data_IF_628534746697
#
_entry.id   IF_628534746697
#
_cell.length_a   1.000
_cell.length_b   1.000
_cell.length_c   1.000
_cell.angle_alpha   90.00
_cell.angle_beta   90.00
_cell.angle_gamma   90.00
#
_symmetry.space_group_name_H-M   'P 1'
#
loop_
_entity.id
_entity.type
_entity.pdbx_description
1 polymer ?
#
# COMPACT_ATOMS: atom_id res chain seq x y z
N UNK A 1 11.53 -4.65 12.08
CA UNK A 1 11.18 -4.68 10.44
C UNK A 1 11.71 -4.28 9.32
N UNK A 2 12.38 -5.04 8.42
CA UNK A 2 12.99 -4.01 7.62
C UNK A 2 12.05 -3.55 6.22
N UNK A 3 12.30 -2.37 6.00
CA UNK A 3 11.44 -1.57 4.97
C UNK A 3 12.73 -0.67 4.01
N UNK A 4 12.61 -0.35 3.09
CA UNK A 4 12.80 0.91 2.39
C UNK A 4 12.95 2.41 3.36
N UNK A 5 14.19 2.49 3.57
CA UNK A 5 14.70 3.93 4.10
C UNK A 5 15.03 5.15 3.69
N UNK A 6 15.04 4.85 2.65
CA UNK A 6 15.71 5.87 1.29
C UNK A 6 15.01 6.95 0.57
N UNK A 7 15.66 7.65 0.22
CA UNK A 7 14.82 9.26 -0.36
C UNK A 7 13.55 8.73 -1.67
N UNK A 8 11.96 8.98 -0.98
CA UNK A 8 11.45 9.01 -1.70
C UNK A 8 11.05 9.34 -2.77
N UNK A 9 11.29 10.66 -3.04
CA UNK A 9 11.23 11.77 -4.35
C UNK A 9 12.36 11.03 -5.26
N UNK A 10 13.15 10.01 -5.26
CA UNK A 10 14.03 9.26 -5.99
C UNK A 10 13.71 8.44 -6.62
N UNK A 11 12.59 7.79 -5.77
CA UNK A 11 11.70 6.57 -6.21
C UNK A 11 10.72 7.49 -6.87
N UNK A 12 10.23 8.26 -6.97
CA UNK A 12 8.79 8.80 -7.28
C UNK A 12 9.60 9.41 -8.89
N UNK A 13 10.65 10.01 -8.28
CA UNK A 13 10.92 10.27 -9.76
C UNK A 13 11.50 9.15 -10.96
N UNK A 14 12.05 8.32 -10.25
CA UNK A 14 12.46 6.89 -11.23
C UNK A 14 11.02 6.42 -12.18
N UNK A 15 9.63 6.60 -11.32
CA UNK A 15 8.75 6.24 -12.04
C UNK A 15 7.67 7.22 -12.74
N UNK A 16 8.20 8.58 -12.35
CA UNK A 16 7.67 10.10 -12.63
C UNK A 16 6.40 9.93 -12.24
N UNK A 17 6.03 9.17 -11.36
CA UNK A 17 4.78 8.94 -10.33
C UNK A 17 5.02 9.88 -9.07
N UNK A 18 3.77 9.99 -8.02
CA UNK A 18 3.92 10.23 -7.05
C UNK A 18 3.31 9.26 -6.28
N UNK A 19 3.57 7.86 -6.06
CA UNK A 19 3.46 6.79 -5.79
C UNK A 19 3.88 6.65 -4.07
N UNK A 20 4.32 7.58 -3.70
CA UNK A 20 4.18 8.02 -1.98
C UNK A 20 3.39 9.05 -1.21
N UNK A 21 2.79 10.22 -2.58
CA UNK A 21 1.92 11.39 -1.89
C UNK A 21 2.23 11.88 -2.70
N UNK A 22 1.65 13.63 -2.69
CA UNK A 22 2.50 14.76 -2.96
C UNK A 22 3.89 14.76 -3.08
N UNK A 23 4.83 15.09 -3.66
CA UNK A 23 6.01 15.46 -3.55
C UNK A 23 6.65 16.17 -4.55
N UNK A 24 6.73 17.55 -3.85
CA UNK A 24 7.42 19.30 -4.23
C UNK A 24 8.44 18.84 -5.37
N UNK A 25 9.23 17.80 -5.11
CA UNK A 25 10.31 17.55 -5.58
C UNK A 25 10.10 17.08 -7.17
N UNK A 26 9.08 16.13 -6.93
CA UNK A 26 8.55 15.57 -8.63
C UNK A 26 8.06 16.35 -8.91
N UNK A 27 6.99 17.59 -8.46
CA UNK A 27 6.53 18.53 -9.46
C UNK A 27 7.84 19.65 -10.38
N UNK A 28 9.20 19.96 -9.39
CA UNK A 28 9.90 20.24 -10.00
C UNK A 28 11.09 20.30 -10.67
N UNK A 29 11.08 18.20 -10.81
CA UNK A 29 12.09 17.52 -11.50
C UNK A 29 11.42 16.48 -11.87
N UNK A 30 10.56 16.56 -12.51
CA UNK A 30 10.06 15.52 -13.87
C UNK A 30 10.78 14.37 -14.54
N UNK A 31 11.95 14.76 -14.04
CA UNK A 31 12.59 13.82 -14.76
C UNK A 31 13.52 12.24 -13.86
N UNK A 32 14.27 11.48 -14.60
CA UNK A 32 14.57 10.74 -14.09
C UNK A 32 15.67 10.94 -13.09
N UNK A 33 16.59 10.58 -11.59
CA UNK A 33 17.32 10.82 -10.86
C UNK A 33 18.85 10.12 -11.38
N UNK A 34 19.80 11.07 -10.94
CA UNK A 34 21.12 10.81 -11.21
C UNK A 34 21.83 11.76 -12.33
N UNK A 35 23.13 12.52 -12.54
CA UNK A 35 23.32 13.34 -13.39
C UNK A 35 23.01 12.45 -14.95
N UNK A 36 22.73 11.81 -15.39
CA UNK A 36 22.59 11.63 -16.53
C UNK A 36 20.49 11.94 -17.01
N UNK A 37 19.72 12.04 -15.67
CA UNK A 37 18.76 11.97 -15.88
C UNK A 37 17.72 12.75 -16.75
N UNK A 38 18.68 13.62 -16.97
CA UNK A 38 17.48 15.15 -18.15
C UNK A 38 18.06 14.11 -19.13
N UNK A 39 19.07 13.69 -19.95
CA UNK A 39 19.74 13.39 -21.16
C UNK A 39 18.80 11.73 -21.12
N UNK A 40 17.90 11.51 -20.48
CA UNK A 40 18.06 9.57 -20.58
C UNK A 40 17.04 9.75 -21.53
N UNK A 41 17.67 9.24 -22.71
CA UNK A 41 16.33 8.21 -23.91
C UNK A 41 16.55 7.25 -24.19
N UNK A 42 16.52 5.89 -23.25
CA UNK A 42 16.72 4.88 -23.09
C UNK A 42 15.44 4.37 -23.78
N UNK A 43 15.45 3.70 -24.82
CA UNK A 43 14.07 2.39 -25.11
C UNK A 43 13.61 1.73 -23.74
N UNK A 44 13.06 0.81 -23.06
CA UNK A 44 12.95 0.25 -22.25
C UNK A 44 12.66 -1.00 -22.85
N UNK A 45 13.70 -2.34 -22.66
CA UNK A 45 13.11 -3.33 -22.64
C UNK A 45 11.97 -3.96 -22.69
N UNK A 46 10.86 -4.99 -23.06
CA UNK A 46 10.14 -5.39 -22.68
C UNK A 46 10.46 -5.74 -20.68
N UNK A 47 11.45 -6.82 -20.55
CA UNK A 47 11.99 -7.36 -19.36
C UNK A 47 12.05 -5.69 -17.96
N UNK A 48 12.31 -4.73 -18.78
CA UNK A 48 12.75 -3.89 -18.42
C UNK A 48 10.95 -2.80 -17.78
N UNK A 49 10.57 -3.03 -18.63
CA UNK A 49 9.01 -2.28 -18.72
C UNK A 49 8.16 -3.32 -17.39
N UNK A 50 8.11 -4.34 -17.40
CA UNK A 50 7.73 -5.19 -16.65
C UNK A 50 8.32 -5.35 -14.89
N UNK A 51 9.96 -5.23 -15.12
CA UNK A 51 10.30 -5.20 -13.88
C UNK A 51 10.22 -3.41 -13.14
N UNK A 52 9.84 -2.43 -13.88
CA UNK A 52 9.38 -1.53 -13.31
C UNK A 52 8.32 -1.36 -12.90
N UNK A 53 7.18 -2.17 -13.34
CA UNK A 53 5.72 -2.09 -12.80
C UNK A 53 5.79 -2.98 -11.36
N UNK A 54 6.80 -4.20 -11.59
CA UNK A 54 6.71 -4.70 -10.11
C UNK A 54 7.15 -4.46 -9.38
N UNK A 55 8.07 -3.61 -9.59
CA UNK A 55 8.89 -2.21 -8.58
C UNK A 55 7.67 -1.47 -8.10
N UNK A 56 7.28 -0.58 -8.95
CA UNK A 56 6.10 0.21 -8.42
C UNK A 56 5.29 0.16 -7.84
N UNK A 57 4.77 -1.49 -7.41
CA UNK A 57 4.06 -1.90 -6.93
C UNK A 57 4.50 -2.25 -5.58
N UNK A 58 5.61 -2.61 -5.43
CA UNK A 58 6.33 -3.42 -4.14
C UNK A 58 6.53 -1.70 -3.96
N UNK A 59 6.82 -0.76 -4.15
CA UNK A 59 6.97 0.51 -3.31
C UNK A 59 5.79 0.99 -3.03
N UNK A 60 5.13 1.01 -3.25
CA UNK A 60 3.44 1.71 -3.25
C UNK A 60 3.14 0.95 -2.33
N UNK A 61 3.15 -0.21 -2.11
CA UNK A 61 2.56 -0.75 -0.85
C UNK A 61 3.61 -1.01 0.55
N UNK A 62 4.98 -0.44 -0.23
CA UNK A 62 5.98 -0.74 1.42
C UNK A 62 6.40 -2.33 1.50
N UNK A 63 6.21 -3.00 0.65
CA UNK A 63 6.65 -4.40 0.80
C UNK A 63 7.84 -5.06 0.22
N UNK A 64 8.66 -6.03 0.52
CA UNK A 64 10.09 -6.17 0.69
C UNK A 64 9.98 -7.62 -0.70
N UNK A 65 10.97 -7.18 -1.54
CA UNK A 65 11.05 -8.62 -2.46
C UNK A 65 10.51 -9.89 -2.24
N UNK A 66 10.93 -10.54 -1.07
CA UNK A 66 10.76 -11.90 -0.88
C UNK A 66 9.38 -12.18 -0.13
N UNK A 67 8.54 -10.78 0.43
CA UNK A 67 7.18 -11.11 1.12
C UNK A 67 6.61 -10.58 -0.36
N UNK A 68 6.93 -10.20 -1.54
CA UNK A 68 6.03 -9.33 -2.74
C UNK A 68 5.85 -10.95 -3.30
N UNK A 69 7.22 -12.20 -3.56
CA UNK A 69 7.43 -13.03 -3.93
C UNK A 69 6.75 -14.03 -3.18
N UNK A 70 6.31 -14.38 -1.96
CA UNK A 70 5.39 -15.23 -1.35
C UNK A 70 4.16 -14.77 -1.77
N UNK A 71 3.46 -13.20 -1.49
CA UNK A 71 2.33 -13.25 -2.34
C UNK A 71 1.94 -13.44 -3.43
N UNK A 72 2.70 -13.27 -4.47
CA UNK A 72 2.40 -13.66 -5.54
C UNK A 72 2.40 -15.14 -6.17
N UNK A 73 2.88 -15.98 -5.29
CA UNK A 73 3.06 -17.33 -4.74
C UNK A 73 1.57 -17.48 -4.60
N UNK A 74 1.07 -16.83 -3.30
CA UNK A 74 0.07 -17.45 -2.81
C UNK A 74 -1.24 -17.19 -3.78
N UNK A 75 -1.07 -15.85 -4.83
CA UNK A 75 -2.23 -15.49 -5.52
C UNK A 75 -2.19 -16.38 -6.54
N UNK A 76 -0.94 -16.85 -7.58
CA UNK A 76 -0.42 -17.82 -8.48
C UNK A 76 -1.39 -19.56 -8.36
N UNK A 77 -1.22 -19.86 -7.04
CA UNK A 77 -2.01 -21.09 -6.32
C UNK A 77 -3.72 -20.75 -6.48
N UNK A 78 -4.22 -19.61 -5.84
CA UNK A 78 -5.33 -19.46 -5.54
C UNK A 78 -6.60 -19.11 -7.10
N UNK A 79 -7.58 -19.94 -7.00
CA UNK A 79 -8.51 -19.97 -8.12
C UNK A 79 -8.73 -18.34 -8.44
N UNK A 80 -8.80 -17.96 -10.14
CA UNK A 80 -8.95 -16.48 -10.27
C UNK A 80 -8.07 -15.96 -11.01
N UNK A 81 -7.88 -14.72 -11.65
CA UNK A 81 -6.98 -13.95 -12.15
C UNK A 81 -5.93 -13.59 -11.00
N UNK A 82 -4.55 -14.31 -11.09
CA UNK A 82 -3.84 -13.92 -10.24
C UNK A 82 -3.02 -12.52 -10.45
N UNK A 83 -3.32 -11.75 -10.88
CA UNK A 83 -3.01 -10.09 -11.06
C UNK A 83 -3.66 -9.67 -9.98
N UNK A 84 -5.34 -9.54 -10.30
CA UNK A 84 -6.12 -9.56 -9.07
C UNK A 84 -6.05 -9.99 -7.98
N UNK A 85 -5.91 -11.05 -7.61
CA UNK A 85 -5.83 -11.52 -6.35
C UNK A 85 -4.38 -11.45 -5.86
N UNK A 86 -3.38 -11.16 -6.39
CA UNK A 86 -2.65 -10.41 -6.30
C UNK A 86 -2.80 -8.86 -5.49
N UNK A 87 -3.17 -8.27 -5.84
CA UNK A 87 -3.29 -6.76 -5.58
C UNK A 87 -4.85 -7.39 -4.02
N UNK A 88 -5.34 -7.77 -4.34
CA UNK A 88 -6.58 -8.22 -3.25
C UNK A 88 -5.73 -8.37 -1.83
N UNK A 89 -4.48 -9.32 -2.21
CA UNK A 89 -3.94 -9.48 -1.06
C UNK A 89 -3.19 -8.53 -0.34
N UNK A 90 -2.71 -7.70 -1.15
CA UNK A 90 -1.83 -6.39 -0.78
C UNK A 90 -2.97 -5.73 0.32
N UNK A 91 -3.81 -5.11 -0.51
CA UNK A 91 -5.23 -4.64 0.11
C UNK A 91 -5.68 -5.13 0.88
N UNK A 92 -6.04 -6.19 1.51
CA UNK A 92 -6.48 -6.90 2.82
C UNK A 92 -5.12 -6.79 3.91
N UNK A 93 -3.55 -6.11 3.36
CA UNK A 93 -2.68 -6.32 4.97
C UNK A 93 -3.32 -5.19 5.91
N UNK A 94 -2.74 -5.75 7.26
CA UNK A 94 -3.22 -4.86 7.93
C UNK A 94 -2.50 -3.58 7.50
N UNK A 95 -1.48 -3.02 7.19
CA UNK A 95 -0.83 -1.77 7.41
C UNK A 95 -1.58 -0.91 6.51
N UNK A 96 -2.18 -1.80 5.26
CA UNK A 96 -2.53 -0.68 4.21
C UNK A 96 -3.93 -0.76 4.26
N UNK A 97 -4.83 -1.39 5.23
CA UNK A 97 -5.84 -1.29 5.65
C UNK A 97 -5.57 0.15 6.88
N UNK A 98 -5.15 0.16 7.62
CA UNK A 98 -5.52 1.24 8.83
C UNK A 98 -4.35 2.76 7.63
N UNK A 99 -4.00 1.79 6.89
CA UNK A 99 -3.84 3.80 5.62
C UNK A 99 -5.14 4.06 5.13
N UNK A 100 -5.83 3.01 4.45
CA UNK A 100 -7.50 3.09 4.22
C UNK A 100 -8.05 3.85 4.67
N UNK A 101 -8.40 3.90 6.14
CA UNK A 101 -8.86 3.84 6.62
C UNK A 101 -8.87 5.08 7.38
N UNK A 102 -8.00 6.22 7.03
CA UNK A 102 -7.16 7.20 7.35
C UNK A 102 -6.37 7.18 8.72
N UNK A 103 -7.01 6.41 9.30
CA UNK A 103 -6.07 6.47 10.59
C UNK A 103 -4.57 6.47 10.77
N UNK A 104 -3.74 6.44 9.70
CA UNK A 104 -2.58 7.37 9.46
C UNK A 104 -2.36 7.63 8.14
N UNK A 105 -1.62 8.80 7.99
CA UNK A 105 -1.83 9.94 6.32
C UNK A 105 -0.98 8.73 5.59
N UNK A 106 -0.03 7.72 6.06
CA UNK A 106 0.81 7.27 4.63
C UNK A 106 1.04 5.74 4.95
N UNK A 107 1.08 5.22 4.27
CA UNK A 107 1.34 3.50 4.62
C UNK A 107 2.81 3.32 5.17
N UNK A 108 3.70 4.02 5.29
CA UNK A 108 4.57 3.90 6.45
C UNK A 108 4.40 4.20 7.80
N UNK A 109 3.60 5.08 8.34
CA UNK A 109 3.43 5.48 9.24
C UNK A 109 2.21 4.71 9.99
N UNK A 110 1.31 3.92 8.91
CA UNK A 110 0.05 2.80 8.82
C UNK A 110 1.00 1.84 9.55
N UNK A 111 2.01 1.10 8.96
CA UNK A 111 2.95 0.73 9.45
C UNK A 111 3.54 0.31 10.88
N UNK A 112 3.69 1.44 10.93
CA UNK A 112 4.33 2.32 12.32
C UNK A 112 3.61 2.21 13.36
N UNK A 113 2.37 2.71 13.65
CA UNK A 113 1.13 2.79 14.06
C UNK A 113 0.61 0.89 14.40
N UNK A 114 0.67 0.28 13.44
CA UNK A 114 0.32 -1.15 13.91
C UNK A 114 1.66 -1.72 14.66
N UNK A 115 2.78 -1.47 14.10
CA UNK A 115 4.32 -2.14 14.95
C UNK A 115 4.09 -1.51 16.30
N UNK A 116 3.63 -0.88 16.90
CA UNK A 116 3.48 0.18 17.92
C UNK A 116 2.58 -0.38 18.79
N UNK A 117 1.60 -1.05 18.29
CA UNK A 117 0.33 -1.93 19.07
C UNK A 117 -0.47 -0.87 19.29
N UNK A 118 -1.30 0.35 18.51
CA UNK A 118 -2.25 1.07 18.42
C UNK A 118 -3.32 0.44 17.93
N UNK A 119 -3.01 -0.69 17.01
CA UNK A 119 -4.33 -0.94 16.43
C UNK A 119 -4.69 -2.57 17.22
N UNK A 120 -6.06 -2.95 16.87
CA UNK A 120 -7.10 -4.03 17.53
C UNK A 120 -7.30 -4.61 15.92
N UNK A 121 -7.52 -5.72 16.00
CA UNK A 121 -8.22 -6.64 15.09
C UNK A 121 -9.24 -7.27 16.01
N UNK A 122 -10.71 -7.17 16.00
CA UNK A 122 -11.88 -7.87 16.57
C UNK A 122 -11.42 -7.72 17.65
N UNK A 123 -11.08 -6.89 18.73
CA UNK A 123 -10.62 -6.37 20.01
C UNK A 123 -9.45 -7.07 20.28
N UNK A 124 -8.70 -7.43 19.95
CA UNK A 124 -7.48 -8.30 19.95
C UNK A 124 -6.11 -7.23 19.21
N UNK A 125 -5.19 -6.70 20.23
CA UNK A 125 -3.88 -6.38 19.57
C UNK A 125 -3.34 -6.68 18.84
N UNK A 126 -3.16 -6.33 17.54
CA UNK A 126 -2.28 -7.46 16.55
C UNK A 126 -1.10 -6.11 16.26
N UNK A 127 0.06 -6.72 16.24
CA UNK A 127 1.45 -5.62 15.79
C UNK A 127 2.27 -6.53 14.99
N UNK A 128 1.47 -6.82 13.95
CA UNK A 128 2.59 -7.41 12.91
C UNK A 128 1.56 -6.77 11.40
N UNK A 129 2.14 -5.63 10.76
CA UNK A 129 1.71 -5.02 9.59
C UNK A 129 1.34 -5.82 8.08
N UNK A 130 1.95 -7.57 8.47
CA UNK A 130 1.59 -8.06 6.77
C UNK A 130 0.46 -8.79 7.56
N UNK A 131 -0.37 -8.82 8.59
CA UNK A 131 -1.54 -9.70 8.98
C UNK A 131 -2.60 -9.45 7.62
N UNK A 132 -3.10 -10.06 7.47
CA UNK A 132 -3.98 -10.22 6.20
C UNK A 132 -5.46 -10.36 6.69
N UNK A 133 -6.51 -9.26 6.42
CA UNK A 133 -7.65 -9.43 7.18
C UNK A 133 -8.52 -9.83 6.54
N UNK A 134 -9.37 -10.33 7.51
CA UNK A 134 -10.14 -10.97 6.47
C UNK A 134 -11.83 -10.35 6.38
N UNK A 135 -13.15 -10.75 5.81
CA UNK A 135 -14.13 -9.79 5.10
C UNK A 135 -14.45 -10.40 6.64
N UNK A 136 -15.60 -8.78 7.09
CA UNK A 136 -15.95 -9.07 8.16
C UNK A 136 -15.39 -8.92 9.38
N UNK A 137 -14.25 -8.69 9.32
CA UNK A 137 -13.13 -8.19 10.44
C UNK A 137 -12.89 -6.57 10.70
N UNK A 138 -13.41 -6.69 12.21
CA UNK A 138 -13.24 -4.89 12.56
C UNK A 138 -11.78 -4.61 13.35
N UNK A 139 -11.07 -3.50 12.31
CA UNK A 139 -10.01 -2.79 12.77
C UNK A 139 -10.23 -1.72 13.63
N UNK A 140 -9.58 -1.77 14.79
CA UNK A 140 -10.67 -0.26 15.68
C UNK A 140 -8.95 0.29 16.30
N UNK A 141 -8.84 1.80 16.82
CA UNK A 141 -7.91 2.38 16.99
C UNK A 141 -7.72 1.53 18.47
N UNK A 142 -6.89 1.49 19.23
CA UNK A 142 -6.39 1.05 20.44
C UNK A 142 -6.76 1.65 21.57
N UNK A 143 -7.95 1.73 22.67
CA UNK A 143 -8.25 2.79 23.80
C UNK A 143 -6.89 3.63 24.10
N UNK A 144 -6.01 3.35 24.87
CA UNK A 144 -4.86 4.21 24.69
C UNK A 144 -4.53 4.70 23.66
N UNK A 145 -4.72 4.39 22.64
CA UNK A 145 -3.98 5.22 21.55
C UNK A 145 -5.09 5.92 21.05
N UNK A 146 -6.38 6.19 21.61
CA UNK A 146 -7.49 7.07 20.42
C UNK A 146 -7.01 8.83 20.61
N UNK A 147 -6.43 9.19 21.87
CA UNK A 147 -5.57 10.38 22.55
C UNK A 147 -5.05 10.84 21.99
N UNK A 148 -3.83 10.22 20.85
CA UNK A 148 -2.65 10.43 20.33
C UNK A 148 -3.34 11.31 18.53
N UNK A 149 -2.40 12.93 19.11
CA UNK A 149 -2.96 13.59 17.99
C UNK A 149 -2.64 13.53 17.17
N UNK A 150 -1.83 12.53 16.56
CA UNK A 150 -1.13 11.90 15.51
C UNK A 150 -2.28 11.06 14.70
N UNK A 151 -2.99 10.37 15.16
CA UNK A 151 -4.20 10.07 15.09
C UNK A 151 -5.36 10.61 14.95
N UNK A 152 -5.44 11.48 15.59
CA UNK A 152 -6.86 12.20 15.70
C UNK A 152 -6.90 13.66 14.43
N UNK A 153 -5.24 13.85 14.01
CA UNK A 153 -4.91 15.06 12.86
C UNK A 153 -5.45 14.08 11.56
N UNK A 154 -5.13 12.90 11.58
CA UNK A 154 -4.82 11.58 10.49
C UNK A 154 -6.95 11.52 9.83
N UNK A 155 -7.45 11.64 11.03
CA UNK A 155 -8.83 11.46 10.92
C UNK A 155 -9.54 12.71 10.12
N UNK A 156 -9.10 13.52 10.82
CA UNK A 156 -9.80 14.74 10.82
C UNK A 156 -9.25 15.03 9.85
N UNK A 157 -10.57 15.30 8.68
CA UNK A 157 -10.16 15.83 7.02
C UNK A 157 -10.29 14.68 6.08
N UNK A 158 -10.03 13.16 6.67
CA UNK A 158 -9.87 12.13 5.99
C UNK A 158 -11.36 11.28 5.17
N UNK A 159 -11.90 11.72 3.92
CA UNK A 159 -13.41 10.71 3.37
C UNK A 159 -13.50 9.31 3.40
N UNK A 160 -14.18 8.86 4.70
CA UNK A 160 -13.94 8.14 5.09
C UNK A 160 -14.99 6.83 4.19
N UNK A 161 -15.79 7.96 3.21
CA UNK A 161 -17.02 7.24 2.19
C UNK A 161 -16.15 7.19 0.96
N UNK A 162 -14.57 6.77 1.05
CA UNK A 162 -13.89 6.48 -0.38
C UNK A 162 -13.83 5.55 -0.92
N UNK A 163 -13.93 4.35 -0.26
CA UNK A 163 -13.95 2.81 -0.28
C UNK A 163 -14.45 2.34 0.09
N UNK A 164 -15.35 1.47 -1.08
CA UNK A 164 -16.73 0.75 -1.32
C UNK A 164 -16.69 -0.56 0.23
N UNK A 165 -15.77 -0.91 0.26
CA UNK A 165 -14.90 -2.23 0.76
C UNK A 165 -14.95 -2.22 2.29
N UNK A 166 -14.77 -0.79 3.09
CA UNK A 166 -14.81 -0.44 4.03
C UNK A 166 -15.18 0.48 4.56
N UNK A 167 -16.11 -0.24 5.97
CA UNK A 167 -17.12 1.28 6.50
C UNK A 167 -16.29 1.56 7.84
N UNK A 168 -16.81 2.76 8.25
CA UNK A 168 -15.75 3.51 9.33
C UNK A 168 -17.17 3.87 10.36
N UNK A 169 -16.95 3.49 11.33
CA UNK A 169 -17.26 3.59 12.82
C UNK A 169 -16.89 5.28 13.47
N UNK A 170 -16.98 6.51 13.26
CA UNK A 170 -16.48 7.67 14.19
C UNK A 170 -16.30 7.17 15.50
N UNK A 171 -17.52 6.98 16.03
CA UNK A 171 -17.71 6.53 18.07
C UNK A 171 -17.03 5.96 18.22
N UNK A 172 -16.53 4.67 17.78
CA UNK A 172 -15.16 3.62 18.13
C UNK A 172 -14.23 3.68 17.88
N UNK A 173 -14.13 4.71 16.83
CA UNK A 173 -12.64 4.56 16.06
C UNK A 173 -12.27 3.65 14.81
N UNK A 174 -13.59 2.90 14.84
CA UNK A 174 -13.28 1.47 14.14
C UNK A 174 -13.88 1.65 12.82
N UNK A 175 -12.56 0.92 11.72
CA UNK A 175 -13.35 0.15 10.39
C UNK A 175 -13.68 -1.34 10.00
N UNK A 176 -14.58 -1.52 9.85
CA UNK A 176 -14.87 -2.42 9.03
C UNK A 176 -14.53 -3.16 7.83
N UNK A 177 -13.47 -4.53 7.82
CA UNK A 177 -13.55 -4.91 6.41
C UNK A 177 -14.70 -5.59 5.66
N UNK A 178 -15.41 -4.79 4.48
CA UNK A 178 -16.68 -5.44 4.42
C UNK A 178 -16.52 -6.91 3.43
N UNK A 179 -16.13 -6.78 2.45
CA UNK A 179 -15.79 -7.79 0.94
C UNK A 179 -14.15 -7.20 1.02
N UNK A 180 -13.64 -8.35 -0.03
CA UNK A 180 -12.61 -8.38 -1.11
C UNK A 180 -12.55 -7.26 -2.35
N UNK A 181 -12.00 -6.11 -2.21
CA UNK A 181 -12.13 -5.49 -3.31
C UNK A 181 -12.18 -5.98 -4.26
N UNK A 182 -12.99 -4.85 -5.32
CA UNK A 182 -12.47 -5.51 -7.13
C UNK A 182 -11.30 -4.59 -7.58
N UNK A 183 -11.25 -4.87 -8.62
CA UNK A 183 -9.93 -4.45 -9.80
C UNK A 183 -9.92 -3.18 -9.63
N UNK A 184 -11.12 -2.77 -10.02
CA UNK A 184 -11.97 -1.55 -10.27
C UNK A 184 -12.09 0.00 -8.78
N UNK A 185 -12.30 -0.92 -7.80
CA UNK A 185 -12.13 -0.30 -6.58
C UNK A 185 -10.73 0.24 -5.96
N UNK A 186 -9.56 -0.27 -6.60
CA UNK A 186 -8.25 -0.12 -6.49
C UNK A 186 -7.96 0.74 -7.07
N UNK A 187 -7.36 2.19 -6.29
CA UNK A 187 -7.19 3.53 -7.19
C UNK A 187 -5.50 3.67 -7.90
N UNK A 188 -5.07 2.51 -7.12
CA UNK A 188 -3.53 2.18 -7.65
C UNK A 188 -3.32 2.46 -9.30
N UNK A 189 -2.57 2.65 -9.76
CA UNK A 189 -2.46 2.56 -11.31
C UNK A 189 -1.28 1.43 -11.92
N UNK A 190 -1.47 0.58 -11.26
CA UNK A 190 -0.28 -0.84 -11.24
C UNK A 190 -1.25 -1.58 -12.48
N UNK A 191 -0.10 -1.84 -13.54
CA UNK A 191 -0.42 -2.74 -14.53
C UNK A 191 0.15 -4.30 -14.24
N UNK A 192 -0.85 -4.93 -13.54
CA UNK A 192 -0.52 -6.31 -12.57
C UNK A 192 -0.32 -7.91 -13.48
N UNK A 193 -0.73 -7.32 -14.92
CA UNK A 193 -0.32 -8.35 -16.15
C UNK A 193 0.72 -8.38 -16.32
N UNK A 194 1.66 -7.26 -16.38
CA UNK A 194 3.22 -6.81 -16.40
C UNK A 194 4.06 -8.17 -15.35
N UNK A 195 3.00 -7.77 -13.94
CA UNK A 195 4.08 -8.18 -12.72
C UNK A 195 3.99 -9.88 -13.47
N UNK A 196 2.38 -10.45 -13.66
CA UNK A 196 2.29 -11.80 -13.66
C UNK A 196 3.28 -12.47 -15.13
N UNK A 197 3.57 -11.55 -16.32
CA UNK A 197 4.21 -11.91 -16.97
C UNK A 197 5.64 -12.07 -16.82
N UNK A 198 6.66 -11.04 -15.55
CA UNK A 198 7.87 -11.29 -14.99
C UNK A 198 7.73 -12.12 -14.46
N UNK A 199 7.24 -13.15 -13.70
CA UNK A 199 7.22 -14.01 -12.51
C UNK A 199 6.74 -15.37 -13.53
N UNK A 200 6.51 -15.30 -14.61
CA UNK A 200 6.00 -16.46 -15.49
C UNK A 200 7.20 -16.77 -16.44
N UNK A 201 8.14 -16.10 -16.64
CA UNK A 201 9.62 -16.45 -16.97
C UNK A 201 10.83 -17.35 -16.28
#
# INVERSE_FOLDING_TARGET
MARYIGPKSRIARRFGEAIFGPDKVLDKRNYAPGQHGVNRRKKNSEYGTQLAEKQKAKYTYGVLERQFRLLFAQASRAKGITGEILLQLLESRLDNIVYRLGIAPTRAAARQTVSHCHITVDGKVVNIPSYQVKPGQVVAVREKAKSLEVIAASLDGFNHSKYSWLEWNEADKAGKYLNVPQREEIPENIKEQLIVELYSK
#
